data_IF_474691608867
#
_entry.id   IF_474691608867
#
_cell.length_a   1.000
_cell.length_b   1.000
_cell.length_c   1.000
_cell.angle_alpha   90.00
_cell.angle_beta   90.00
_cell.angle_gamma   90.00
#
_symmetry.space_group_name_H-M   'P 1'
#
loop_
_entity.id
_entity.type
_entity.pdbx_description
1 polymer ?
#
# COMPACT_ATOMS: atom_id res chain seq x y z
N UNK A 1 -24.47 15.82 10.05
CA UNK A 1 -23.46 16.47 9.40
C UNK A 1 -22.54 17.63 9.93
N UNK A 2 -23.86 18.42 10.76
CA UNK A 2 -23.77 19.36 11.46
C UNK A 2 -22.82 18.91 13.10
N UNK A 3 -23.62 18.47 13.53
CA UNK A 3 -23.15 17.67 14.86
C UNK A 3 -21.59 17.42 15.00
N UNK A 4 -21.34 17.25 13.59
CA UNK A 4 -19.76 16.46 13.58
C UNK A 4 -18.97 17.35 13.61
N UNK A 5 -19.46 18.81 12.82
CA UNK A 5 -18.33 19.88 12.77
C UNK A 5 -18.29 20.76 14.32
N UNK A 6 -19.93 20.44 15.14
CA UNK A 6 -19.70 20.96 16.13
C UNK A 6 -18.95 20.56 17.16
N UNK A 7 -19.11 19.15 17.31
CA UNK A 7 -18.06 18.29 18.68
C UNK A 7 -16.20 18.37 17.86
N UNK A 8 -16.09 18.36 16.42
CA UNK A 8 -14.95 17.96 16.31
C UNK A 8 -14.41 19.37 15.43
N UNK A 9 -15.36 20.22 14.87
CA UNK A 9 -14.51 21.19 14.03
C UNK A 9 -13.55 21.90 13.99
N UNK A 10 -13.12 22.61 15.23
CA UNK A 10 -11.84 23.08 15.64
C UNK A 10 -10.80 22.18 15.72
N UNK A 11 -10.98 21.13 16.02
CA UNK A 11 -9.84 20.32 16.00
C UNK A 11 -9.11 19.83 14.33
N UNK A 12 -10.55 19.32 13.71
CA UNK A 12 -10.40 19.15 11.95
C UNK A 12 -9.39 20.32 11.69
N UNK A 13 -9.71 21.45 11.60
CA UNK A 13 -8.66 22.70 11.01
C UNK A 13 -7.88 23.10 11.63
N UNK A 14 -7.05 22.91 12.63
CA UNK A 14 -6.07 22.65 13.21
C UNK A 14 -5.26 21.58 12.56
N UNK A 15 -5.36 20.42 12.20
CA UNK A 15 -4.83 19.35 11.77
C UNK A 15 -4.67 19.44 10.20
N UNK A 16 -5.82 19.88 9.13
CA UNK A 16 -5.74 20.38 8.02
C UNK A 16 -4.27 21.74 8.12
N UNK A 17 -4.82 22.60 8.61
CA UNK A 17 -3.60 23.83 8.50
C UNK A 17 -2.42 23.56 8.67
N UNK A 18 -2.13 22.62 10.17
CA UNK A 18 -0.72 21.72 10.34
C UNK A 18 -0.01 20.94 8.88
N UNK A 19 -0.93 20.43 8.49
CA UNK A 19 -0.27 19.48 7.36
C UNK A 19 -0.39 20.27 5.84
N UNK A 20 -1.19 21.90 5.61
CA UNK A 20 -1.13 22.69 4.76
C UNK A 20 0.44 23.10 5.18
N UNK A 21 0.76 24.05 6.19
CA UNK A 21 1.97 24.19 6.46
C UNK A 21 3.04 23.61 6.63
N UNK A 22 2.61 22.60 6.83
CA UNK A 22 4.05 21.47 6.68
C UNK A 22 4.64 21.06 5.11
N UNK A 23 3.25 20.88 4.23
CA UNK A 23 3.35 20.59 2.76
C UNK A 23 4.24 21.72 2.44
N UNK A 24 4.00 23.24 2.86
CA UNK A 24 4.61 24.20 2.21
C UNK A 24 5.60 24.35 2.12
N UNK A 25 6.02 24.23 3.82
CA UNK A 25 7.51 23.85 4.07
C UNK A 25 8.61 23.64 3.81
N UNK A 26 8.03 22.06 3.21
CA UNK A 26 8.79 21.11 1.96
C UNK A 26 9.58 21.49 0.83
N UNK A 27 7.94 22.09 0.28
CA UNK A 27 8.00 22.55 -1.18
C UNK A 27 8.81 23.91 -1.20
N UNK A 28 8.69 24.62 -0.45
CA UNK A 28 9.75 25.95 -0.42
C UNK A 28 11.34 25.45 -0.21
N UNK A 29 11.83 24.15 0.97
CA UNK A 29 12.95 24.09 1.32
C UNK A 29 13.65 23.39 0.21
N UNK A 30 12.69 22.48 -0.78
CA UNK A 30 13.31 21.69 -1.57
C UNK A 30 13.81 22.28 -3.14
N UNK A 31 14.61 23.17 -2.75
CA UNK A 31 15.20 23.84 -4.08
C UNK A 31 15.73 22.38 -4.83
N UNK A 32 15.25 22.03 -5.92
CA UNK A 32 16.31 20.93 -6.47
C UNK A 32 17.53 21.63 -6.97
N UNK A 33 18.48 20.87 -6.63
CA UNK A 33 20.08 20.74 -6.85
C UNK A 33 19.92 20.99 -7.77
N UNK A 34 20.38 22.52 -8.66
CA UNK A 34 20.81 23.11 -10.00
C UNK A 34 21.78 22.09 -9.92
N UNK A 35 21.37 21.18 -11.45
CA UNK A 35 22.58 20.37 -11.60
C UNK A 35 23.62 21.11 -12.59
N UNK A 36 24.24 21.74 -11.82
CA UNK A 36 25.58 22.09 -12.57
C UNK A 36 26.47 21.08 -13.14
N UNK A 37 26.59 21.41 -14.13
CA UNK A 37 27.16 20.32 -15.43
C UNK A 37 28.82 20.66 -14.77
N UNK A 38 29.11 20.24 -13.75
CA UNK A 38 31.00 19.92 -13.55
C UNK A 38 31.47 18.83 -14.24
N UNK A 39 32.93 18.96 -14.66
CA UNK A 39 33.05 18.45 -15.01
C UNK A 39 33.80 17.27 -14.51
N UNK A 40 33.58 16.20 -15.45
CA UNK A 40 34.20 14.75 -15.16
C UNK A 40 32.94 14.15 -13.79
N UNK A 41 32.16 13.26 -14.25
CA UNK A 41 31.47 12.14 -13.36
C UNK A 41 32.28 11.64 -12.62
N UNK A 42 32.86 11.78 -11.51
CA UNK A 42 33.25 10.24 -10.12
C UNK A 42 32.72 9.58 -10.18
N UNK A 43 33.01 8.22 -10.90
CA UNK A 43 32.07 6.84 -10.67
C UNK A 43 32.28 7.26 -8.93
N UNK A 44 33.07 7.45 -8.04
CA UNK A 44 33.75 6.67 -6.65
C UNK A 44 32.71 7.65 -6.26
N UNK A 45 32.48 9.11 -5.90
CA UNK A 45 31.21 9.97 -5.56
C UNK A 45 30.29 9.23 -5.87
N UNK A 46 29.69 9.06 -6.94
CA UNK A 46 28.56 8.66 -6.95
C UNK A 46 27.99 6.88 -6.19
N UNK A 47 28.98 6.33 -6.12
CA UNK A 47 28.78 5.17 -5.79
C UNK A 47 28.86 5.19 -4.13
N UNK A 48 29.39 6.18 -3.56
CA UNK A 48 29.28 6.63 -2.13
C UNK A 48 27.95 6.95 -2.20
N UNK A 49 27.41 8.20 -3.04
CA UNK A 49 26.06 8.54 -2.38
C UNK A 49 24.70 7.42 -2.49
N UNK A 50 24.76 6.72 -3.53
CA UNK A 50 24.37 5.24 -3.73
C UNK A 50 24.11 4.62 -2.31
N UNK A 51 25.65 3.99 -1.51
CA UNK A 51 25.60 3.68 -0.33
C UNK A 51 24.82 4.02 0.65
N UNK A 52 25.05 5.53 0.62
CA UNK A 52 24.43 6.55 1.82
C UNK A 52 22.98 6.15 1.80
N UNK A 53 22.58 6.60 0.30
CA UNK A 53 21.19 6.69 0.25
C UNK A 53 20.24 5.11 0.64
N UNK A 54 21.39 3.99 0.50
CA UNK A 54 20.84 2.58 1.05
C UNK A 54 20.64 2.53 2.53
N UNK A 55 21.56 2.84 3.47
CA UNK A 55 22.03 3.33 4.63
C UNK A 55 20.34 4.07 5.24
N UNK A 56 20.62 5.28 4.23
CA UNK A 56 18.70 6.24 5.33
C UNK A 56 17.63 5.00 4.88
N UNK A 57 17.63 4.55 3.76
CA UNK A 57 16.14 3.52 3.28
C UNK A 57 16.52 2.98 4.22
N UNK A 58 17.63 2.17 4.82
CA UNK A 58 17.33 1.21 5.73
C UNK A 58 17.20 1.83 7.33
N UNK A 59 17.47 2.32 7.30
CA UNK A 59 17.43 3.50 8.68
C UNK A 59 15.83 3.71 8.70
N UNK A 60 15.32 4.22 7.55
CA UNK A 60 13.71 4.72 7.94
C UNK A 60 12.90 3.31 7.96
N UNK A 61 13.43 2.81 7.17
CA UNK A 61 12.45 1.32 6.86
C UNK A 61 12.18 0.37 8.56
N UNK A 62 13.44 0.73 9.07
CA UNK A 62 13.47 -0.21 10.47
C UNK A 62 12.97 0.83 11.72
N UNK A 63 12.59 2.52 11.47
CA UNK A 63 11.53 3.28 12.18
C UNK A 63 10.63 2.70 11.85
N UNK A 64 10.16 2.90 10.64
CA UNK A 64 8.62 2.00 10.30
C UNK A 64 8.43 1.17 10.91
N UNK A 65 9.11 0.08 10.64
CA UNK A 65 8.68 -1.46 11.38
C UNK A 65 8.71 -0.90 13.24
N UNK A 66 9.51 -0.27 13.37
CA UNK A 66 9.35 0.01 15.02
C UNK A 66 7.97 0.96 15.07
N UNK A 67 7.93 1.92 14.76
CA UNK A 67 6.51 2.24 15.17
C UNK A 67 5.47 1.40 14.34
N UNK A 68 4.98 0.88 13.93
CA UNK A 68 4.15 0.00 13.21
C UNK A 68 4.24 -1.29 14.39
N UNK A 69 5.11 -1.56 15.42
CA UNK A 69 5.29 -2.47 16.47
C UNK A 69 4.52 -1.70 17.67
N UNK A 70 4.93 -0.15 17.76
CA UNK A 70 4.23 0.48 19.36
C UNK A 70 2.87 0.53 18.71
N UNK A 71 2.41 0.75 17.61
CA UNK A 71 0.63 0.85 16.90
C UNK A 71 -0.05 -0.49 17.23
N UNK A 72 0.58 -1.33 17.20
CA UNK A 72 -0.17 -2.36 17.51
C UNK A 72 -0.12 -3.05 18.80
N UNK A 73 0.76 -2.51 19.84
CA UNK A 73 0.67 -2.77 21.33
C UNK A 73 -0.47 -2.00 21.89
N UNK A 74 -0.06 -0.21 21.30
CA UNK A 74 -1.51 0.51 21.52
C UNK A 74 -2.78 0.04 21.34
N UNK A 75 -2.59 -0.73 20.30
CA UNK A 75 -4.13 -0.91 19.77
C UNK A 75 -4.33 -2.09 20.94
N UNK A 76 -3.28 -2.97 21.03
CA UNK A 76 -3.80 -4.13 22.16
C UNK A 76 -4.00 -3.80 23.77
N UNK A 77 -3.15 -2.59 24.18
CA UNK A 77 -3.71 -1.88 25.10
C UNK A 77 -5.35 -1.46 25.56
N UNK A 78 -4.99 -0.47 24.12
CA UNK A 78 -6.82 0.45 24.07
C UNK A 78 -7.59 -1.28 24.21
N UNK A 79 -7.64 -2.38 23.26
CA UNK A 79 -8.83 -3.27 23.23
C UNK A 79 -8.70 -3.95 24.90
N UNK A 80 -7.66 -3.66 25.35
CA UNK A 80 -7.88 -4.58 26.57
C UNK A 80 -8.28 -3.73 27.80
N UNK A 81 -8.09 -2.46 27.88
CA UNK A 81 -8.96 -1.45 28.45
C UNK A 81 -10.46 -1.30 28.04
N UNK A 82 -10.48 -1.34 26.88
CA UNK A 82 -12.33 -1.32 26.69
C UNK A 82 -12.84 -2.41 27.28
N UNK A 83 -12.53 -4.05 26.75
CA UNK A 83 -12.79 -4.77 27.40
C UNK A 83 -13.11 -5.10 29.25
N UNK A 84 -11.80 -4.19 30.01
CA UNK A 84 -11.99 -4.00 31.56
C UNK A 84 -12.91 -2.88 31.11
N UNK A 85 -13.20 -1.79 30.94
CA UNK A 85 -14.29 -1.03 30.97
C UNK A 85 -15.81 -1.79 30.68
N UNK A 86 -15.84 -2.24 29.38
CA UNK A 86 -17.27 -3.27 29.46
C UNK A 86 -17.45 -3.86 30.19
N UNK A 87 -16.39 -4.61 31.17
CA UNK A 87 -16.81 -5.68 32.13
C UNK A 87 -17.24 -5.14 33.36
N UNK A 88 -17.23 -3.69 33.48
CA UNK A 88 -17.01 -2.98 34.31
C UNK A 88 -19.05 -2.53 35.07
N UNK A 89 -19.62 -3.55 36.33
CA UNK A 89 -21.03 -3.23 36.19
C UNK A 89 -21.33 -2.61 37.73
N UNK A 90 -22.07 -2.24 38.14
CA UNK A 90 -22.74 -2.05 39.54
C UNK A 90 -21.48 -1.09 40.24
N UNK A 91 -21.36 -1.00 41.49
CA UNK A 91 -20.96 -0.42 42.38
C UNK A 91 -18.95 -0.04 41.98
N UNK A 92 -18.37 -1.18 41.06
CA UNK A 92 -17.21 -0.81 40.32
C UNK A 92 -16.96 0.17 39.67
N UNK A 93 -18.22 0.05 38.53
CA UNK A 93 -17.97 0.91 37.32
C UNK A 93 -18.21 2.37 38.21
N UNK A 94 -18.88 2.77 39.53
CA UNK A 94 -19.11 4.29 40.05
C UNK A 94 -17.98 4.46 40.63
N UNK A 95 -17.18 3.60 40.69
CA UNK A 95 -15.71 3.74 41.36
C UNK A 95 -14.62 4.46 40.85
N UNK A 96 -14.90 3.80 39.23
CA UNK A 96 -14.16 4.04 38.00
C UNK A 96 -14.61 5.52 37.31
N UNK A 97 -15.75 5.98 37.71
CA UNK A 97 -16.53 7.32 37.46
C UNK A 97 -15.89 7.76 38.45
N UNK A 98 -15.87 7.53 39.23
CA UNK A 98 -15.52 8.62 40.63
C UNK A 98 -13.39 8.94 40.26
N UNK A 99 -12.95 7.83 39.73
CA UNK A 99 -11.50 8.51 40.05
C UNK A 99 -11.19 8.79 38.58
N UNK A 100 -11.90 8.79 37.63
CA UNK A 100 -11.67 9.44 36.47
C UNK A 100 -12.09 10.95 36.87
N UNK A 101 -13.72 11.17 37.30
CA UNK A 101 -13.81 13.01 37.67
C UNK A 101 -12.74 13.46 38.61
N UNK A 102 -11.85 12.71 39.69
CA UNK A 102 -11.36 13.10 40.64
C UNK A 102 -9.74 13.25 39.84
N UNK A 103 -9.30 12.31 39.09
CA UNK A 103 -7.95 12.57 38.71
C UNK A 103 -7.92 13.67 37.69
N UNK A 104 -8.99 14.25 37.57
CA UNK A 104 -8.88 15.15 36.39
C UNK A 104 -8.75 16.96 37.00
N UNK A 105 -9.47 16.53 38.58
CA UNK A 105 -9.58 17.48 39.75
C UNK A 105 -8.31 17.95 40.01
N UNK A 106 -7.46 17.02 40.17
CA UNK A 106 -6.17 16.97 40.50
C UNK A 106 -4.68 17.35 39.17
N UNK A 107 -5.23 17.41 37.61
CA UNK A 107 -4.74 18.00 36.78
C UNK A 107 -5.05 19.57 36.74
N UNK A 108 -5.76 20.33 37.42
CA UNK A 108 -6.20 21.81 37.22
C UNK A 108 -4.64 22.44 37.40
N UNK A 109 -4.14 23.27 36.31
CA UNK A 109 -3.65 24.00 36.09
C UNK A 109 -3.27 24.56 37.72
N UNK A 110 -2.49 24.25 38.48
CA UNK A 110 -1.92 25.56 39.91
C UNK A 110 -2.24 26.76 39.81
N UNK A 111 -3.23 27.04 39.28
CA UNK A 111 -3.16 28.89 39.05
C UNK A 111 -1.57 29.61 40.03
N UNK A 112 -1.18 29.81 39.33
CA UNK A 112 -0.03 30.83 39.86
C UNK A 112 0.06 31.42 40.67
N UNK A 113 1.12 31.38 41.58
CA UNK A 113 0.09 32.39 42.98
C UNK A 113 0.40 33.74 43.06
N UNK A 114 -1.05 34.51 42.48
CA UNK A 114 -1.25 35.55 42.29
C UNK A 114 -0.02 36.44 43.89
N UNK A 115 1.10 37.42 43.48
CA UNK A 115 1.70 37.69 43.97
C UNK A 115 0.97 39.08 44.97
N UNK A 116 0.94 38.65 46.11
CA UNK A 116 -0.40 39.50 46.90
C UNK A 116 0.61 41.17 46.92
N UNK A 117 -0.25 42.32 46.59
CA UNK A 117 -0.42 43.32 46.17
C UNK A 117 -1.25 44.20 47.32
N UNK A 118 -0.54 44.29 48.67
CA UNK A 118 -1.75 45.24 49.08
C UNK A 118 -2.82 45.87 48.98
N UNK A 119 -3.87 45.40 50.15
CA UNK A 119 -4.64 46.36 51.22
C UNK A 119 -5.41 47.50 49.89
N UNK A 120 -6.48 47.46 49.86
CA UNK A 120 -8.08 48.15 50.72
C UNK A 120 -9.20 47.83 50.39
N UNK A 121 -9.71 48.49 51.71
CA UNK A 121 -10.89 48.21 51.60
C UNK A 121 -12.32 48.89 51.12
N UNK A 122 -13.05 48.25 49.94
CA UNK A 122 -14.01 48.92 49.91
C UNK A 122 -15.53 48.07 49.89
N UNK A 123 -16.50 48.25 51.48
CA UNK A 123 -17.31 48.00 51.76
C UNK A 123 -18.74 48.32 50.15
N UNK A 124 -19.69 47.48 50.55
CA UNK A 124 -21.05 47.54 50.10
C UNK A 124 -21.68 46.91 48.96
N UNK A 125 -22.62 45.99 49.58
CA UNK A 125 -23.90 45.72 48.59
C UNK A 125 -24.27 44.23 48.14
N UNK A 126 -25.01 43.35 49.10
CA UNK A 126 -26.76 43.14 48.57
C UNK A 126 -26.99 43.00 47.33
N UNK A 127 -27.21 42.08 46.76
CA UNK A 127 -28.54 42.18 46.38
C UNK A 127 -29.00 40.58 45.56
N UNK A 128 -29.69 39.82 46.21
CA UNK A 128 -31.14 38.96 45.12
C UNK A 128 -30.38 37.65 44.97
N UNK A 129 -30.83 36.36 45.18
CA UNK A 129 -32.30 36.26 44.86
C UNK A 129 -32.40 35.50 43.53
N UNK A 130 -32.21 34.20 43.61
CA UNK A 130 -32.47 33.80 42.12
C UNK A 130 -33.95 32.18 42.50
N UNK A 131 -34.57 32.48 41.51
CA UNK A 131 -35.68 31.27 41.80
C UNK A 131 -35.69 29.85 41.63
N UNK A 132 -36.98 29.31 41.89
CA UNK A 132 -36.59 27.94 42.27
C UNK A 132 -36.48 26.76 41.10
N UNK A 133 -35.64 25.67 41.13
CA UNK A 133 -35.57 25.02 39.90
C UNK A 133 -36.37 23.97 40.17
N UNK A 134 -37.66 23.57 39.01
CA UNK A 134 -38.57 23.10 39.18
C UNK A 134 -38.07 21.30 39.46
N UNK A 135 -38.43 20.18 40.03
CA UNK A 135 -38.22 19.09 39.63
C UNK A 135 -39.12 18.04 38.70
N UNK A 136 -37.80 16.99 37.94
CA UNK A 136 -38.06 16.39 36.97
C UNK A 136 -38.19 14.57 37.65
N UNK A 137 -39.22 14.06 37.11
CA UNK A 137 -40.36 13.38 36.82
C UNK A 137 -39.52 11.78 36.79
N UNK A 138 -39.59 11.09 38.16
CA UNK A 138 -39.52 9.71 37.54
C UNK A 138 -40.35 9.12 36.07
N UNK A 139 -39.48 8.67 35.35
CA UNK A 139 -40.60 7.59 34.13
C UNK A 139 -39.50 6.37 33.72
N UNK A 140 -40.29 5.19 33.96
CA UNK A 140 -39.93 4.11 33.42
C UNK A 140 -40.05 4.39 31.77
N UNK A 141 -39.93 3.31 31.41
CA UNK A 141 -40.56 2.08 30.54
C UNK A 141 -39.54 0.84 30.72
N UNK A 142 -40.28 -0.27 30.55
CA UNK A 142 -39.38 -1.70 30.19
C UNK A 142 -40.24 -1.82 28.63
N UNK A 143 -39.49 -2.36 28.06
CA UNK A 143 -39.60 -3.88 27.24
C UNK A 143 -37.91 -4.49 27.01
N UNK A 144 -38.35 -5.72 26.88
CA UNK A 144 -38.73 -6.62 25.87
C UNK A 144 -37.43 -6.49 24.94
N UNK A 145 -36.49 -7.36 24.14
CA UNK A 145 -36.58 -8.96 24.17
C UNK A 145 -34.77 -9.87 24.15
N UNK A 146 -34.87 -10.63 23.18
CA UNK A 146 -33.67 -11.61 23.35
C UNK A 146 -32.90 -11.66 22.17
N UNK A 147 -31.66 -12.02 22.14
CA UNK A 147 -30.86 -12.92 20.96
C UNK A 147 -29.43 -12.95 21.34
N UNK A 148 -29.16 -14.24 21.53
CA UNK A 148 -28.71 -15.10 21.02
C UNK A 148 -26.72 -15.16 20.11
N UNK A 149 -26.27 -15.39 21.06
CA UNK A 149 -24.87 -15.34 20.80
C UNK A 149 -24.70 -16.66 19.97
N UNK A 150 -24.21 -16.37 18.82
CA UNK A 150 -22.87 -17.62 17.88
C UNK A 150 -21.63 -16.66 18.12
N UNK A 151 -20.82 -18.21 18.67
CA UNK A 151 -19.69 -18.30 18.77
C UNK A 151 -18.94 -18.81 17.62
N UNK A 152 -18.42 -17.65 16.85
CA UNK A 152 -17.16 -17.98 15.71
C UNK A 152 -15.86 -17.73 16.58
N UNK A 153 -15.35 -18.93 15.97
CA UNK A 153 -13.66 -19.40 16.38
C UNK A 153 -13.15 -18.44 15.44
N UNK A 154 -11.94 -17.93 16.20
CA UNK A 154 -10.72 -17.63 15.29
C UNK A 154 -9.56 -18.66 15.37
N UNK A 155 -9.54 -19.09 14.27
CA UNK A 155 -8.43 -19.73 13.32
C UNK A 155 -7.34 -19.21 13.63
N UNK A 156 -6.09 -19.90 14.24
CA UNK A 156 -4.69 -19.15 14.88
C UNK A 156 -3.69 -20.46 13.51
N UNK A 157 -3.66 -19.92 12.97
CA UNK A 157 -2.44 -20.47 11.80
C UNK A 157 -1.05 -19.80 12.30
N UNK A 158 -0.80 -20.53 13.01
CA UNK A 158 1.02 -19.87 13.70
C UNK A 158 1.65 -20.38 12.39
N UNK A 159 2.80 -19.65 12.12
CA UNK A 159 3.83 -20.06 11.12
C UNK A 159 5.25 -20.23 11.94
N UNK A 160 5.48 -21.46 12.35
CA UNK A 160 6.89 -22.06 12.61
C UNK A 160 7.83 -22.48 11.92
N UNK A 161 9.05 -21.61 11.50
CA UNK A 161 9.81 -21.53 10.58
C UNK A 161 10.96 -22.73 11.08
N UNK A 162 11.85 -23.46 10.27
CA UNK A 162 12.92 -23.85 9.81
C UNK A 162 13.02 -25.37 9.95
N UNK A 163 13.57 -25.63 8.44
CA UNK A 163 14.72 -26.95 9.30
C UNK A 163 15.14 -26.87 6.84
N UNK A 164 16.39 -26.56 6.56
CA UNK A 164 17.42 -27.00 6.93
C UNK A 164 17.97 -27.87 5.82
N UNK A 165 18.45 -27.52 4.57
CA UNK A 165 18.95 -28.39 3.87
C UNK A 165 20.21 -28.07 3.22
N UNK A 166 21.14 -28.60 3.26
CA UNK A 166 22.70 -28.69 2.72
C UNK A 166 22.95 -27.92 1.08
N UNK A 167 24.01 -27.65 1.31
CA UNK A 167 24.53 -27.21 -0.22
C UNK A 167 25.22 -27.83 -0.65
N UNK A 168 24.83 -28.42 -1.60
CA UNK A 168 25.82 -29.40 -2.83
C UNK A 168 26.46 -28.19 -3.99
N UNK A 169 27.80 -28.61 -4.05
CA UNK A 169 28.28 -28.13 -5.20
C UNK A 169 27.74 -28.29 -6.64
N UNK A 170 27.26 -27.23 -6.87
CA UNK A 170 27.29 -27.50 -8.36
C UNK A 170 29.23 -27.28 -9.32
N UNK A 171 28.92 -28.43 -10.53
CA UNK A 171 30.60 -28.07 -11.28
C UNK A 171 30.36 -26.76 -12.35
N UNK A 172 31.30 -26.39 -12.80
CA UNK A 172 31.66 -25.39 -13.48
C UNK A 172 31.75 -25.82 -14.45
N UNK A 173 31.14 -24.49 -15.44
CA UNK A 173 30.42 -24.68 -16.62
C UNK A 173 31.73 -24.83 -17.84
N UNK A 174 32.22 -25.75 -18.52
CA UNK A 174 33.19 -25.94 -19.60
C UNK A 174 32.37 -24.84 -20.56
N UNK A 175 33.77 -24.58 -20.98
CA UNK A 175 34.10 -23.23 -21.97
C UNK A 175 33.50 -23.84 -23.39
N UNK A 176 32.96 -23.23 -24.19
CA UNK A 176 32.39 -23.21 -25.61
C UNK A 176 33.20 -23.59 -26.64
N UNK A 177 32.91 -24.93 -26.83
CA UNK A 177 33.50 -25.35 -28.59
C UNK A 177 32.81 -24.36 -29.19
N UNK A 178 33.83 -23.90 -30.85
CA UNK A 178 33.54 -23.25 -31.60
C UNK A 178 32.69 -24.68 -32.35
N UNK A 179 31.35 -24.53 -33.48
CA UNK A 179 30.54 -24.96 -34.23
C UNK A 179 30.97 -24.25 -35.20
N UNK A 180 32.17 -25.45 -36.40
CA UNK A 180 31.64 -24.95 -37.69
C UNK A 180 30.99 -25.80 -37.97
N UNK A 181 30.37 -24.80 -39.63
CA UNK A 181 29.63 -25.70 -40.27
C UNK A 181 28.87 -26.97 -40.25
N UNK A 182 27.59 -27.06 -40.31
CA UNK A 182 26.60 -28.42 -40.70
C UNK A 182 25.08 -27.59 -41.43
N UNK A 183 25.61 -27.67 -42.70
CA UNK A 183 24.38 -28.37 -43.55
C UNK A 183 22.97 -27.66 -43.60
N UNK A 184 22.32 -27.06 -44.46
CA UNK A 184 21.18 -26.57 -44.67
C UNK A 184 20.18 -27.73 -44.61
N UNK A 185 19.02 -27.71 -44.59
CA UNK A 185 17.80 -28.64 -45.18
C UNK A 185 16.69 -29.05 -43.65
N UNK A 186 16.31 -28.10 -43.57
CA UNK A 186 14.70 -28.29 -42.95
C UNK A 186 13.61 -27.59 -43.59
N UNK A 187 12.37 -28.15 -43.91
CA UNK A 187 11.14 -27.81 -44.23
C UNK A 187 10.36 -26.94 -44.12
N UNK A 188 9.70 -25.69 -44.64
CA UNK A 188 9.31 -24.59 -43.84
C UNK A 188 7.73 -24.89 -43.94
N UNK A 189 7.64 -25.83 -43.78
CA UNK A 189 6.07 -26.00 -43.24
C UNK A 189 5.22 -26.16 -42.20
N UNK A 190 4.56 -25.49 -42.08
CA UNK A 190 3.54 -25.68 -40.45
C UNK A 190 3.75 -25.01 -39.23
N UNK A 191 3.89 -23.54 -39.66
CA UNK A 191 3.46 -22.98 -37.99
C UNK A 191 2.30 -21.41 -38.45
N UNK A 192 1.21 -21.68 -38.74
CA UNK A 192 -0.02 -20.59 -39.28
C UNK A 192 0.25 -20.21 -37.92
N UNK A 193 1.32 -19.46 -36.97
CA UNK A 193 0.59 -18.11 -36.00
C UNK A 193 -0.26 -17.58 -36.73
N UNK A 194 -1.57 -17.27 -35.50
CA UNK A 194 -2.43 -16.71 -35.93
C UNK A 194 -2.13 -14.88 -35.79
N UNK A 195 -2.18 -14.23 -36.91
CA UNK A 195 -2.11 -12.79 -36.68
C UNK A 195 -2.60 -11.90 -35.84
N UNK A 196 -2.01 -11.10 -35.22
CA UNK A 196 -2.96 -9.91 -34.10
C UNK A 196 -2.73 -9.32 -34.72
N UNK A 197 -4.39 -8.86 -35.17
CA UNK A 197 -4.95 -7.70 -35.40
C UNK A 197 -4.84 -6.38 -34.24
N UNK A 198 -4.41 -5.84 -34.37
CA UNK A 198 -3.73 -4.60 -33.53
C UNK A 198 -4.75 -3.66 -33.95
N UNK A 199 -5.66 -3.26 -32.92
CA UNK A 199 -6.66 -2.23 -33.26
C UNK A 199 -6.02 -0.69 -33.05
N UNK A 200 -5.61 0.37 -34.16
CA UNK A 200 -5.28 1.19 -33.79
C UNK A 200 -6.05 2.35 -32.62
N UNK A 201 -5.46 2.60 -32.28
CA UNK A 201 -6.01 4.12 -31.12
C UNK A 201 -6.32 4.95 -31.60
N UNK A 202 -6.78 5.41 -31.64
CA UNK A 202 -6.97 6.89 -32.23
C UNK A 202 -6.86 8.30 -30.90
N UNK A 203 -5.78 8.77 -30.88
CA UNK A 203 -5.43 9.53 -29.69
C UNK A 203 -6.33 10.63 -30.15
N UNK A 204 -6.68 11.15 -28.60
CA UNK A 204 -8.11 12.38 -28.87
C UNK A 204 -6.99 13.12 -28.09
N UNK A 205 -6.47 14.44 -28.77
CA UNK A 205 -5.94 15.56 -28.13
C UNK A 205 -6.55 16.16 -26.93
N UNK A 206 -6.45 16.12 -25.62
CA UNK A 206 -7.16 16.66 -24.18
C UNK A 206 -6.41 16.73 -23.06
N UNK A 207 -6.28 18.00 -22.79
CA UNK A 207 -5.44 18.69 -21.76
C UNK A 207 -5.66 17.58 -20.41
N UNK A 208 -4.02 17.74 -19.64
CA UNK A 208 -4.00 17.08 -18.48
C UNK A 208 -4.73 17.48 -16.97
N UNK A 209 -5.83 17.65 -17.21
CA UNK A 209 -6.75 18.32 -16.27
C UNK A 209 -7.41 16.86 -15.16
N UNK A 210 -7.04 16.72 -14.08
CA UNK A 210 -8.03 15.90 -13.38
C UNK A 210 -8.82 14.52 -13.80
N UNK A 211 -8.17 13.83 -13.98
CA UNK A 211 -8.86 12.41 -13.87
C UNK A 211 -9.47 12.27 -12.83
N UNK A 212 -10.70 12.60 -12.49
CA UNK A 212 -11.06 11.67 -11.48
C UNK A 212 -11.68 10.25 -11.82
N UNK A 213 -11.69 9.76 -10.80
CA UNK A 213 -11.47 8.02 -10.88
C UNK A 213 -13.11 7.57 -11.25
N UNK A 214 -13.19 7.96 -12.98
CA UNK A 214 -14.79 7.71 -12.91
C UNK A 214 -14.90 6.16 -12.15
N UNK A 215 -16.43 5.64 -11.68
CA UNK A 215 -17.02 4.83 -11.09
C UNK A 215 -17.01 3.76 -11.80
N UNK A 216 -16.96 3.51 -12.69
CA UNK A 216 -16.02 2.32 -14.00
C UNK A 216 -15.81 1.54 -14.04
N UNK A 217 -14.43 1.69 -12.95
CA UNK A 217 -13.42 1.36 -12.76
C UNK A 217 -12.97 0.46 -11.77
N UNK A 218 -14.06 0.04 -11.29
CA UNK A 218 -14.14 -0.82 -9.86
C UNK A 218 -14.36 -2.30 -10.29
N UNK A 219 -13.22 -2.44 -11.45
CA UNK A 219 -12.86 -4.02 -11.40
C UNK A 219 -12.46 -5.17 -10.17
N UNK A 220 -13.09 -6.08 -10.07
CA UNK A 220 -12.84 -7.17 -9.29
C UNK A 220 -12.28 -8.07 -9.62
N UNK A 221 -11.17 -9.14 -8.62
CA UNK A 221 -10.18 -9.61 -8.80
C UNK A 221 -10.75 -10.77 -9.64
N UNK A 222 -11.80 -11.16 -9.62
CA UNK A 222 -12.28 -12.35 -10.89
C UNK A 222 -12.03 -11.81 -12.19
N UNK A 223 -12.53 -10.51 -12.74
CA UNK A 223 -12.54 -9.83 -13.72
C UNK A 223 -11.14 -9.90 -14.10
N UNK A 224 -10.16 -9.20 -13.31
CA UNK A 224 -8.57 -8.95 -14.02
C UNK A 224 -8.44 -10.59 -14.13
N UNK A 225 -8.30 -11.86 -13.52
CA UNK A 225 -8.30 -13.24 -13.78
C UNK A 225 -9.01 -13.25 -15.54
N UNK A 226 -9.87 -13.27 -15.63
CA UNK A 226 -10.83 -13.55 -16.92
C UNK A 226 -9.86 -12.89 -18.07
N UNK A 227 -9.88 -10.88 -17.59
CA UNK A 227 -8.93 -10.48 -18.58
C UNK A 227 -7.81 -11.45 -19.02
N UNK A 228 -7.09 -10.98 -17.96
CA UNK A 228 -5.27 -11.62 -18.22
C UNK A 228 -5.71 -12.46 -18.96
N UNK A 229 -6.50 -13.92 -18.58
CA UNK A 229 -6.28 -15.18 -19.42
C UNK A 229 -6.97 -15.28 -20.82
N UNK A 230 -7.90 -14.16 -21.16
CA UNK A 230 -8.32 -13.52 -22.82
C UNK A 230 -7.71 -13.42 -23.31
N UNK A 231 -6.71 -12.33 -23.06
CA UNK A 231 -5.63 -11.48 -24.07
C UNK A 231 -5.24 -11.52 -24.55
N UNK A 232 -5.39 -12.98 -25.22
CA UNK A 232 -4.59 -13.87 -26.18
C UNK A 232 -2.60 -13.61 -26.37
N UNK A 233 -2.52 -13.81 -25.06
CA UNK A 233 -1.31 -13.98 -24.32
C UNK A 233 -0.53 -15.69 -24.94
N UNK A 234 0.48 -15.59 -24.99
CA UNK A 234 0.80 -17.40 -25.44
C UNK A 234 1.38 -18.22 -23.95
N UNK A 235 1.56 -17.55 -23.32
CA UNK A 235 1.64 -18.12 -21.86
C UNK A 235 0.29 -17.55 -20.82
N UNK A 236 -0.66 -17.30 -21.00
CA UNK A 236 -1.49 -16.47 -20.26
C UNK A 236 -1.81 -16.85 -18.80
N UNK A 237 -1.10 -18.15 -18.46
CA UNK A 237 -1.26 -18.55 -17.23
C UNK A 237 -0.11 -17.81 -16.18
N UNK A 238 0.86 -18.30 -16.80
CA UNK A 238 2.53 -17.02 -16.42
C UNK A 238 2.44 -16.03 -16.46
N UNK A 239 1.31 -15.77 -17.55
CA UNK A 239 1.47 -13.47 -17.27
C UNK A 239 0.27 -13.52 -15.96
N UNK A 240 -1.07 -14.51 -15.77
CA UNK A 240 -1.40 -14.52 -14.70
C UNK A 240 -0.79 -14.28 -13.16
N UNK A 241 0.51 -15.45 -13.35
CA UNK A 241 1.22 -15.56 -12.24
C UNK A 241 1.41 -14.19 -12.05
N UNK A 242 2.28 -13.83 -13.01
CA UNK A 242 3.08 -12.29 -13.21
C UNK A 242 2.83 -11.27 -12.55
N UNK A 243 1.16 -11.20 -12.80
CA UNK A 243 0.39 -10.07 -12.88
C UNK A 243 -0.11 -9.85 -11.24
N UNK A 244 -0.58 -11.55 -10.72
CA UNK A 244 -0.54 -11.49 -9.28
C UNK A 244 0.37 -11.25 -8.49
N UNK A 245 1.59 -11.44 -8.50
CA UNK A 245 3.13 -11.09 -8.01
C UNK A 245 3.11 -10.01 -7.81
N UNK A 246 3.77 -8.95 -8.48
CA UNK A 246 3.28 -7.61 -8.70
C UNK A 246 2.32 -6.81 -8.62
N UNK A 247 1.05 -7.36 -8.07
CA UNK A 247 -0.01 -6.58 -7.93
C UNK A 247 -0.51 -7.01 -6.12
N UNK A 248 0.33 -8.05 -5.86
CA UNK A 248 -0.06 -8.57 -4.39
C UNK A 248 -1.15 -9.04 -4.93
N UNK A 249 -1.46 -10.04 -5.57
CA UNK A 249 -3.19 -10.31 -6.10
C UNK A 249 -4.51 -9.36 -5.56
N UNK A 250 -3.95 -8.66 -6.81
CA UNK A 250 -4.61 -7.28 -7.36
C UNK A 250 -5.79 -6.40 -5.86
N UNK A 251 -4.43 -6.02 -5.25
CA UNK A 251 -5.07 -5.32 -3.86
C UNK A 251 -5.21 -3.93 -4.44
N UNK A 252 -6.46 -3.78 -4.39
CA UNK A 252 -7.06 -2.26 -4.40
C UNK A 252 -5.88 -0.88 -3.94
N UNK A 253 -5.02 -1.34 -2.62
CA UNK A 253 -4.70 -0.31 -1.92
C UNK A 253 -3.12 -0.42 -2.41
N UNK A 254 -2.90 -1.05 -3.43
CA UNK A 254 -1.21 -1.58 -3.91
C UNK A 254 -1.26 -0.38 -4.87
N UNK A 255 0.01 0.74 -4.94
CA UNK A 255 0.28 1.48 -5.81
C UNK A 255 0.15 1.42 -7.44
N UNK A 256 0.54 -0.21 -7.38
CA UNK A 256 0.77 -0.92 -8.80
C UNK A 256 -1.00 -0.92 -9.24
N UNK A 257 -1.84 -0.97 -8.76
CA UNK A 257 -3.69 -1.34 -9.28
C UNK A 257 -3.48 -0.08 -9.60
N UNK A 258 -3.33 1.02 -8.58
CA UNK A 258 -3.53 2.60 -9.06
C UNK A 258 -3.21 3.35 -9.85
N UNK A 259 -2.12 2.96 -10.45
CA UNK A 259 -1.88 3.09 -11.97
C UNK A 259 -2.28 2.47 -13.23
N UNK A 260 -2.75 1.63 -12.71
CA UNK A 260 -3.74 0.18 -13.87
C UNK A 260 -2.43 -0.37 -14.69
N UNK A 261 -1.55 -0.64 -14.03
CA UNK A 261 -0.39 -1.49 -14.38
C UNK A 261 -0.12 -2.67 -13.66
N UNK A 262 -1.09 -3.92 -14.38
CA UNK A 262 -1.13 -5.15 -13.93
C UNK A 262 0.40 -6.36 -13.92
N UNK A 263 1.14 -5.45 -14.50
CA UNK A 263 2.66 -6.54 -14.42
C UNK A 263 3.97 -5.39 -14.06
N UNK A 264 3.73 -4.76 -13.36
CA UNK A 264 4.59 -3.64 -12.98
C UNK A 264 6.00 -3.01 -13.41
N UNK A 265 4.85 -2.64 -14.90
CA UNK A 265 5.77 -2.48 -15.98
C UNK A 265 6.69 -1.12 -15.83
N UNK A 266 8.27 -1.00 -15.96
CA UNK A 266 9.03 0.15 -16.20
C UNK A 266 8.76 0.48 -17.25
N UNK A 267 9.45 1.96 -17.21
CA UNK A 267 9.38 3.08 -18.55
C UNK A 267 10.32 2.19 -19.92
N UNK A 268 9.61 2.25 -20.57
CA UNK A 268 10.16 1.36 -21.76
C UNK A 268 9.79 2.17 -23.45
N UNK A 269 10.32 1.74 -24.36
CA UNK A 269 9.99 1.73 -25.75
C UNK A 269 9.18 2.00 -26.41
N UNK A 270 8.12 1.12 -26.11
CA UNK A 270 6.36 0.94 -26.75
C UNK A 270 5.81 2.12 -26.61
N UNK A 271 6.34 3.01 -25.23
CA UNK A 271 5.46 4.03 -24.67
C UNK A 271 3.75 4.20 -24.42
N UNK A 272 3.15 2.62 -24.50
CA UNK A 272 1.93 2.86 -24.35
C UNK A 272 1.39 2.93 -22.67
N UNK A 273 1.91 4.40 -22.16
CA UNK A 273 2.30 4.42 -20.59
C UNK A 273 1.60 6.17 -20.53
N UNK A 274 1.10 6.80 -20.45
CA UNK A 274 0.42 8.19 -20.19
C UNK A 274 1.49 9.13 -19.52
N UNK A 275 2.12 8.23 -18.13
CA UNK A 275 3.39 8.78 -17.46
C UNK A 275 4.11 7.35 -16.53
N UNK A 276 4.55 8.37 -15.40
CA UNK A 276 5.76 7.57 -14.48
C UNK A 276 5.35 8.10 -13.48
N UNK A 277 5.62 6.98 -12.22
CA UNK A 277 5.27 7.04 -11.15
C UNK A 277 6.45 5.74 -10.22
N UNK A 278 7.41 7.04 -9.72
CA UNK A 278 8.36 6.04 -9.16
C UNK A 278 8.98 5.25 -10.19
N UNK A 279 9.49 5.48 -11.11
CA UNK A 279 9.95 4.81 -12.36
C UNK A 279 9.37 3.06 -12.90
N UNK A 280 8.00 3.39 -12.25
CA UNK A 280 6.65 2.27 -12.68
C UNK A 280 6.07 3.33 -14.09
N UNK A 281 5.58 2.45 -14.95
CA UNK A 281 4.50 2.89 -16.13
C UNK A 281 3.51 3.00 -15.55
N UNK A 282 2.48 4.53 -15.66
CA UNK A 282 0.84 4.98 -15.40
C UNK A 282 0.40 4.66 -16.59
N UNK A 283 -0.73 3.82 -16.97
CA UNK A 283 -1.29 3.87 -17.80
C UNK A 283 -3.04 4.27 -18.10
N UNK A 284 -3.41 4.53 -19.21
CA UNK A 284 -4.32 5.03 -19.23
C UNK A 284 -5.85 4.34 -18.20
N UNK A 285 -5.58 2.79 -19.34
CA UNK A 285 -6.63 1.80 -18.77
C UNK A 285 -5.80 0.86 -18.28
N UNK A 286 -6.37 -0.14 -17.75
CA UNK A 286 -6.07 -1.60 -17.08
C UNK A 286 -5.97 -2.57 -19.17
N UNK A 287 -6.58 -1.95 -20.05
CA UNK A 287 -6.65 -2.73 -21.14
C UNK A 287 -5.07 -1.95 -21.78
N UNK A 288 -4.54 -0.98 -21.69
CA UNK A 288 -3.20 -0.67 -22.20
C UNK A 288 -2.12 -1.31 -21.56
N UNK A 289 -2.14 -1.50 -20.01
CA UNK A 289 -1.01 -2.43 -19.64
C UNK A 289 -1.21 -4.08 -19.68
N UNK A 290 -2.29 -4.35 -20.05
CA UNK A 290 -2.67 -6.10 -20.70
C UNK A 290 -1.92 -5.69 -22.13
N UNK A 291 -2.07 -4.70 -22.97
CA UNK A 291 -1.52 -4.58 -24.12
C UNK A 291 -0.31 -4.63 -24.59
N UNK A 292 0.45 -3.53 -23.50
CA UNK A 292 2.11 -3.54 -23.51
C UNK A 292 2.37 -5.27 -23.04
N UNK A 293 2.08 -5.28 -22.10
CA UNK A 293 2.39 -6.98 -21.46
C UNK A 293 2.66 -8.03 -22.62
N UNK A 294 1.31 -7.70 -23.56
CA UNK A 294 1.10 -8.66 -24.87
C UNK A 294 2.59 -8.07 -26.14
N UNK A 295 2.92 -7.18 -25.81
CA UNK A 295 3.73 -6.72 -26.60
C UNK A 295 5.22 -7.05 -26.15
N UNK A 296 5.14 -6.80 -24.54
CA UNK A 296 6.50 -7.38 -24.44
C UNK A 296 6.81 -9.12 -24.11
N UNK A 297 5.36 -9.89 -24.06
CA UNK A 297 5.76 -11.43 -24.23
C UNK A 297 5.99 -11.59 -25.86
N UNK A 298 5.48 -10.97 -26.78
CA UNK A 298 5.90 -11.54 -27.54
C UNK A 298 7.23 -10.96 -28.34
N UNK A 299 7.60 -9.95 -28.14
CA UNK A 299 8.68 -9.75 -28.58
C UNK A 299 9.99 -10.37 -27.55
N UNK A 300 9.93 -10.64 -26.56
CA UNK A 300 10.68 -11.32 -26.21
C UNK A 300 10.77 -13.04 -26.27
N UNK A 301 9.98 -13.27 -26.66
CA UNK A 301 10.07 -14.66 -27.13
C UNK A 301 10.29 -14.53 -28.76
N UNK A 302 10.25 -13.78 -29.06
CA UNK A 302 10.94 -13.18 -30.63
C UNK A 302 12.34 -13.11 -30.55
N UNK A 303 12.69 -12.28 -29.80
CA UNK A 303 13.85 -12.02 -29.49
C UNK A 303 15.00 -13.37 -28.81
N UNK A 304 14.70 -14.21 -28.04
CA UNK A 304 15.19 -14.98 -27.29
C UNK A 304 14.90 -16.14 -27.81
N UNK A 305 13.93 -16.58 -28.96
CA UNK A 305 13.55 -17.68 -29.39
C UNK A 305 13.08 -18.72 -28.34
N UNK A 306 12.62 -18.00 -27.44
CA UNK A 306 11.71 -19.03 -26.23
C UNK A 306 10.51 -20.09 -27.22
N UNK A 307 11.33 -21.24 -26.43
CA UNK A 307 9.90 -22.01 -27.24
C UNK A 307 9.72 -22.87 -25.61
N UNK A 308 8.70 -22.99 -24.95
CA UNK A 308 7.81 -23.73 -24.21
C UNK A 308 8.00 -22.96 -23.08
N UNK A 309 6.73 -22.81 -22.17
CA UNK A 309 6.14 -22.30 -20.58
C UNK A 309 8.15 -22.88 -19.68
N UNK A 310 8.66 -23.28 -19.75
CA UNK A 310 9.63 -23.61 -18.99
C UNK A 310 10.89 -22.29 -19.33
N UNK A 311 10.94 -22.20 -20.55
CA UNK A 311 12.21 -21.19 -20.93
C UNK A 311 11.53 -20.25 -20.74
N UNK A 312 10.16 -19.81 -21.24
CA UNK A 312 9.56 -18.22 -20.82
C UNK A 312 9.94 -17.92 -19.27
N UNK A 313 9.73 -18.94 -18.24
CA UNK A 313 9.52 -19.15 -16.75
C UNK A 313 11.12 -18.55 -16.44
N UNK A 314 12.30 -19.23 -17.19
CA UNK A 314 13.58 -18.78 -16.57
C UNK A 314 14.04 -17.79 -16.68
N UNK A 315 13.64 -17.41 -18.52
CA UNK A 315 13.56 -16.06 -19.09
C UNK A 315 13.28 -14.66 -17.77
N UNK A 316 12.02 -14.74 -17.27
CA UNK A 316 11.36 -13.90 -16.45
C UNK A 316 12.36 -14.08 -15.46
N UNK A 317 12.42 -15.12 -14.91
CA UNK A 317 13.17 -15.14 -13.28
C UNK A 317 14.53 -14.22 -13.28
N UNK A 318 15.04 -14.39 -14.78
CA UNK A 318 16.47 -13.52 -14.83
C UNK A 318 16.98 -12.63 -15.23
N UNK A 319 15.18 -12.05 -16.36
CA UNK A 319 15.30 -10.49 -16.89
C UNK A 319 14.00 -9.90 -16.59
N UNK A 320 12.93 -10.51 -15.83
CA UNK A 320 12.09 -9.36 -15.77
C UNK A 320 12.33 -9.12 -14.03
N UNK A 321 11.85 -9.79 -13.23
CA UNK A 321 12.44 -9.87 -12.16
C UNK A 321 13.43 -10.83 -11.26
N UNK A 322 14.97 -10.27 -11.41
CA UNK A 322 16.03 -11.06 -11.09
C UNK A 322 16.11 -11.27 -9.70
N UNK A 323 15.38 -11.13 -8.44
CA UNK A 323 15.19 -11.64 -7.33
C UNK A 323 14.95 -12.91 -6.82
N UNK A 324 16.32 -13.42 -6.29
CA UNK A 324 15.89 -14.85 -5.96
C UNK A 324 14.97 -15.75 -5.63
N UNK A 325 14.26 -15.22 -4.50
CA UNK A 325 12.75 -15.30 -4.19
C UNK A 325 11.99 -15.22 -5.33
N UNK A 326 11.75 -14.19 -6.37
CA UNK A 326 10.64 -14.32 -7.12
C UNK A 326 10.41 -15.79 -7.87
N UNK A 327 10.95 -16.59 -8.30
CA UNK A 327 10.79 -17.55 -8.82
C UNK A 327 9.60 -18.80 -7.78
N UNK A 328 10.17 -18.84 -6.54
CA UNK A 328 9.40 -19.37 -5.32
C UNK A 328 7.54 -18.79 -5.54
N UNK A 329 7.96 -17.53 -5.66
CA UNK A 329 6.31 -16.62 -5.81
C UNK A 329 5.47 -17.04 -6.72
N UNK A 330 6.21 -17.13 -7.67
CA UNK A 330 5.42 -16.82 -9.32
C UNK A 330 4.95 -18.68 -9.07
N UNK A 331 5.80 -19.20 -8.93
CA UNK A 331 5.73 -20.84 -9.09
C UNK A 331 4.32 -21.45 -7.69
N UNK A 332 4.45 -20.16 -6.42
CA UNK A 332 3.62 -20.64 -6.10
C UNK A 332 1.83 -19.68 -6.63
N UNK A 333 2.00 -18.55 -6.91
CA UNK A 333 1.21 -18.06 -7.86
C UNK A 333 0.61 -19.01 -8.77
N UNK A 334 1.41 -19.99 -9.43
CA UNK A 334 0.98 -20.49 -10.31
C UNK A 334 0.46 -21.89 -10.49
N UNK A 335 0.28 -22.61 -9.66
CA UNK A 335 -0.36 -23.77 -8.57
C UNK A 335 -1.23 -23.18 -7.81
N UNK A 336 -1.77 -22.12 -7.34
CA UNK A 336 -2.52 -21.49 -6.74
C UNK A 336 -3.61 -21.13 -7.86
N UNK A 337 -3.18 -20.18 -9.02
CA UNK A 337 -3.96 -20.15 -10.61
C UNK A 337 -4.36 -21.43 -10.83
N UNK A 338 -3.64 -22.58 -10.11
CA UNK A 338 -4.46 -24.11 -10.67
C UNK A 338 -5.96 -24.13 -9.91
N UNK A 339 -6.94 -23.47 -10.16
CA UNK A 339 -7.92 -23.81 -9.02
C UNK A 339 -8.78 -24.98 -9.97
N UNK A 340 -8.60 -26.44 -8.93
CA UNK A 340 -9.24 -27.66 -9.69
C UNK A 340 -10.64 -27.20 -9.93
#
# INVERSE_FOLDING_TARGET
>A
MKDFFDKHGIGVIVVVALLLAGGWYIATRSEQPKQRAGPGFDSTTYYKNLYQQGELNYQFHSRIKEHDTQIKQLKGQLDQEKRRIDGLHGPDLQREVDRQFNQDADRQPQTPPTRSGQNDPVQRGRSAGGPPVPGRGTGEPGHDCPEGLVAVSPNSYDFSAAAGYPVDEQPRPASPKRIGDVHDGFSSDDAKATPFTARKLVVADGHPDRLRPDSRDQVSRNNFRQLILTNGYVYPRIALAISSVETGGWHPSTAIIQQRNLFAMKANRRQNYIGLRFGYAVFATYQASLDDYGQYEQAVIRVYGIRGEQAYIDHICKRFCPAPSYRAKLMKALNGSVVK
#
